data_IF_710476627262
#
_entry.id   IF_710476627262
#
_cell.length_a   1.000
_cell.length_b   1.000
_cell.length_c   1.000
_cell.angle_alpha   90.00
_cell.angle_beta   90.00
_cell.angle_gamma   90.00
#
_symmetry.space_group_name_H-M   'P 1'
#
loop_
_entity.id
_entity.type
_entity.pdbx_description
1 polymer ?
#
# COMPACT_ATOMS: atom_id res chain seq x y z
N UNK A 1 -35.40 4.05 2.69
CA UNK A 1 -34.40 2.75 3.28
C UNK A 1 -33.18 3.16 2.54
N UNK A 2 -32.49 3.06 3.35
CA UNK A 2 -30.99 3.04 3.18
C UNK A 2 -30.54 1.92 2.51
N UNK A 3 -30.06 1.95 1.27
CA UNK A 3 -29.13 0.69 0.54
C UNK A 3 -28.09 0.40 1.56
N UNK A 4 -27.70 -0.94 2.06
CA UNK A 4 -27.19 -1.15 2.76
C UNK A 4 -25.49 -1.10 2.22
N UNK A 5 -24.37 -0.15 2.40
CA UNK A 5 -23.65 -0.09 1.30
C UNK A 5 -22.35 -1.79 1.20
N UNK A 6 -22.32 -2.27 0.13
CA UNK A 6 -21.68 -3.29 0.25
C UNK A 6 -20.04 -2.96 -0.47
N UNK A 7 -19.49 -3.56 1.03
CA UNK A 7 -17.35 -3.15 1.08
C UNK A 7 -17.30 -4.60 1.50
N UNK A 8 -16.53 -4.91 0.32
CA UNK A 8 -15.73 -6.70 0.87
C UNK A 8 -13.90 -5.81 0.64
N UNK A 9 -13.51 -6.33 1.36
CA UNK A 9 -11.84 -6.18 1.06
C UNK A 9 -11.32 -7.88 0.84
N UNK A 10 -10.80 -8.32 -0.16
CA UNK A 10 -10.41 -9.13 -0.62
C UNK A 10 -9.03 -9.39 -1.81
N UNK A 11 -8.10 -10.09 -1.56
CA UNK A 11 -7.53 -9.79 -2.44
C UNK A 11 -7.25 -10.09 -3.75
N UNK A 12 -6.36 -8.60 -4.60
CA UNK A 12 -6.73 -8.71 -5.86
C UNK A 12 -6.28 -9.93 -6.78
N UNK A 13 -6.96 -9.91 -8.12
CA UNK A 13 -6.91 -10.60 -9.47
C UNK A 13 -5.88 -10.02 -10.77
N UNK A 14 -5.76 -11.20 -11.22
CA UNK A 14 -5.33 -10.47 -12.55
C UNK A 14 -6.15 -9.35 -13.30
N UNK A 15 -7.30 -9.35 -13.15
CA UNK A 15 -8.22 -8.26 -13.57
C UNK A 15 -7.88 -7.46 -13.56
N UNK A 16 -7.64 -7.14 -12.24
CA UNK A 16 -7.65 -5.90 -11.64
C UNK A 16 -6.50 -4.79 -11.66
N UNK A 17 -5.64 -5.67 -12.27
CA UNK A 17 -4.04 -4.91 -13.02
C UNK A 17 -4.23 -3.41 -13.08
N UNK A 18 -5.43 -2.91 -14.20
CA UNK A 18 -5.67 -2.51 -14.59
C UNK A 18 -5.77 -0.89 -14.02
N UNK A 19 -7.42 -1.07 -12.89
CA UNK A 19 -7.20 -0.10 -12.36
C UNK A 19 -6.41 -0.10 -10.81
N UNK A 20 -5.65 -0.99 -10.87
CA UNK A 20 -4.95 -0.93 -9.74
C UNK A 20 -3.65 0.39 -10.17
N UNK A 21 -3.47 0.03 -11.42
CA UNK A 21 -2.61 0.75 -11.78
C UNK A 21 -2.82 2.36 -12.14
N UNK A 22 -3.88 2.28 -12.60
CA UNK A 22 -4.63 4.08 -12.18
C UNK A 22 -4.82 4.40 -10.70
N UNK A 23 -4.54 3.72 -10.09
CA UNK A 23 -5.07 4.23 -8.62
C UNK A 23 -3.61 4.76 -7.96
N UNK A 24 -2.31 3.85 -8.57
CA UNK A 24 -0.88 3.77 -7.97
C UNK A 24 -0.46 5.25 -8.84
N UNK A 25 -1.27 5.49 -9.98
CA UNK A 25 -0.53 6.66 -11.16
C UNK A 25 -0.87 7.73 -10.02
N UNK A 26 -2.23 7.64 -9.20
CA UNK A 26 -2.61 9.05 -8.56
C UNK A 26 -1.83 8.71 -7.36
N UNK A 27 -1.62 8.21 -6.42
CA UNK A 27 -0.76 8.22 -5.68
C UNK A 27 1.00 8.78 -5.76
N UNK A 28 1.13 7.81 -7.14
CA UNK A 28 2.84 8.41 -6.83
C UNK A 28 2.58 10.16 -8.20
N UNK A 29 1.51 10.24 -8.23
CA UNK A 29 1.32 11.78 -8.94
C UNK A 29 1.67 12.92 -7.74
N UNK A 30 1.21 12.31 -6.54
CA UNK A 30 1.19 12.83 -5.59
C UNK A 30 2.16 13.06 -4.20
N UNK A 31 3.59 12.08 -4.67
CA UNK A 31 4.45 11.59 -4.25
C UNK A 31 5.70 12.44 -4.84
N UNK A 32 6.95 12.69 -3.71
CA UNK A 32 7.74 13.92 -4.20
C UNK A 32 8.72 12.66 -4.97
N UNK A 33 9.28 11.45 -4.78
CA UNK A 33 10.13 10.96 -4.89
C UNK A 33 9.54 9.52 -6.07
N UNK A 34 8.44 9.71 -6.83
CA UNK A 34 8.15 8.46 -7.98
C UNK A 34 7.36 10.00 -8.53
N UNK A 35 7.31 9.24 -10.30
CA UNK A 35 6.43 9.45 -11.26
C UNK A 35 5.20 8.44 -11.94
N UNK A 36 4.13 8.65 -12.28
CA UNK A 36 3.62 7.62 -12.94
C UNK A 36 3.85 6.80 -13.74
N UNK A 37 4.15 5.82 -13.72
CA UNK A 37 4.55 4.69 -14.77
C UNK A 37 3.73 3.45 -15.04
N UNK A 38 3.05 3.41 -15.84
CA UNK A 38 1.83 2.29 -16.00
C UNK A 38 2.47 1.42 -16.33
N UNK A 39 3.59 1.26 -17.42
CA UNK A 39 4.39 -0.24 -17.73
C UNK A 39 5.16 -0.37 -16.38
N UNK A 40 5.75 0.25 -15.72
CA UNK A 40 6.67 -0.59 -14.38
C UNK A 40 5.07 -0.61 -13.31
N UNK A 41 4.35 0.14 -12.84
CA UNK A 41 3.35 -0.26 -12.33
C UNK A 41 2.22 -2.04 -12.60
N UNK A 42 2.45 -1.19 -13.76
CA UNK A 42 1.81 -3.46 -13.76
C UNK A 42 3.24 -4.48 -13.30
N UNK A 43 3.61 -4.26 -14.46
CA UNK A 43 4.80 -5.38 -14.15
C UNK A 43 5.17 -5.65 -12.74
N UNK A 44 5.14 -4.61 -11.44
CA UNK A 44 5.68 -4.64 -10.43
C UNK A 44 4.61 -5.65 -9.59
N UNK A 45 3.10 -5.29 -9.85
CA UNK A 45 1.89 -5.69 -9.10
C UNK A 45 1.73 -6.94 -9.94
N UNK A 46 2.19 -7.65 -11.19
CA UNK A 46 2.38 -9.18 -11.81
C UNK A 46 3.12 -10.14 -10.83
N UNK A 47 4.23 -8.93 -10.77
CA UNK A 47 5.82 -9.81 -9.64
C UNK A 47 4.63 -10.11 -8.08
N UNK A 48 4.18 -9.33 -7.94
CA UNK A 48 3.59 -9.80 -6.45
C UNK A 48 2.99 -10.68 -6.84
N UNK A 49 2.03 -10.53 -7.22
CA UNK A 49 0.90 -11.76 -7.19
C UNK A 49 1.08 -13.28 -8.13
N UNK A 50 2.30 -13.31 -8.62
CA UNK A 50 3.22 -14.61 -9.54
C UNK A 50 3.87 -15.19 -7.71
N UNK A 51 4.24 -14.73 -6.95
CA UNK A 51 4.98 -14.62 -5.59
C UNK A 51 4.13 -14.74 -4.09
N UNK A 52 3.02 -15.64 -3.97
CA UNK A 52 2.24 -14.85 -2.99
C UNK A 52 2.92 -14.94 -1.17
N UNK A 53 4.52 -15.61 -1.33
CA UNK A 53 5.44 -15.69 -0.24
C UNK A 53 6.03 -14.69 -0.14
N UNK A 54 5.72 -13.32 -0.73
CA UNK A 54 6.84 -12.27 -0.97
C UNK A 54 5.58 -10.99 -0.82
N UNK A 55 4.32 -11.24 -0.95
CA UNK A 55 3.55 -10.15 -0.86
C UNK A 55 2.00 -10.71 -1.18
N UNK A 56 1.37 -9.49 -1.02
CA UNK A 56 -0.26 -9.45 -0.82
C UNK A 56 -0.76 -7.94 -1.17
N UNK A 57 -1.56 -8.07 -2.53
CA UNK A 57 -2.34 -6.91 -2.47
C UNK A 57 -3.92 -7.34 -2.03
N UNK A 58 -4.22 -6.34 -1.52
CA UNK A 58 -5.72 -6.54 -0.72
C UNK A 58 -6.61 -4.94 -1.59
N UNK A 59 -7.99 -5.31 -2.38
CA UNK A 59 -8.87 -4.27 -2.96
C UNK A 59 -9.74 -3.84 -1.96
N UNK A 60 -10.26 -2.69 -1.79
CA UNK A 60 -11.27 -2.79 -1.29
C UNK A 60 -12.51 -2.46 -2.17
N UNK A 61 -13.17 -3.06 -2.29
CA UNK A 61 -14.72 -2.63 -3.22
C UNK A 61 -16.00 -2.45 -2.60
N UNK A 62 -16.43 -1.60 -3.25
CA UNK A 62 -18.17 -0.80 -2.92
C UNK A 62 -18.91 -1.36 -4.18
N UNK A 63 -19.99 -1.81 -3.46
CA UNK A 63 -21.05 -2.89 -4.36
C UNK A 63 -20.13 -3.15 -5.92
N UNK A 64 -19.50 -3.61 -5.95
CA UNK A 64 -18.45 -4.37 -7.21
C UNK A 64 -17.47 -3.41 -7.44
N UNK A 65 -17.31 -2.57 -7.47
CA UNK A 65 -15.97 -1.36 -7.74
C UNK A 65 -15.16 -1.28 -6.79
N UNK A 66 -13.92 -1.37 -7.23
CA UNK A 66 -12.43 -1.14 -6.69
C UNK A 66 -12.76 0.63 -6.42
N UNK A 67 -12.47 1.06 -4.66
CA UNK A 67 -12.23 2.09 -4.51
C UNK A 67 -11.15 2.19 -3.60
N UNK A 68 -10.84 1.54 -3.25
CA UNK A 68 -9.22 1.03 -2.39
C UNK A 68 -8.50 -0.18 -2.78
N UNK A 69 -6.86 0.07 -2.09
CA UNK A 69 -6.49 -0.70 -2.77
C UNK A 69 -5.05 -0.51 -1.36
N UNK A 70 -4.42 -1.70 -1.00
CA UNK A 70 -2.86 -1.56 0.01
C UNK A 70 -2.63 -3.23 -0.33
N UNK A 71 -0.73 -2.77 -0.65
CA UNK A 71 -0.09 -3.32 -0.87
C UNK A 71 1.08 -3.45 0.30
N UNK A 72 1.29 -4.84 0.18
CA UNK A 72 1.95 -5.18 1.32
C UNK A 72 2.59 -6.63 1.07
N UNK A 73 4.50 -5.65 1.20
CA UNK A 73 5.35 -6.94 1.12
C UNK A 73 6.19 -7.71 2.57
N UNK A 74 6.80 -8.71 2.09
CA UNK A 74 6.48 -9.74 2.98
C UNK A 74 8.03 -10.12 3.46
N UNK A 75 8.91 -9.43 4.31
CA UNK A 75 10.19 -10.15 4.41
C UNK A 75 10.66 -10.40 5.44
N UNK A 76 12.17 -10.43 6.31
CA UNK A 76 12.40 -11.08 7.50
C UNK A 76 13.23 -10.29 7.70
N UNK A 77 13.14 -10.33 9.84
CA UNK A 77 14.12 -9.49 10.02
C UNK A 77 14.47 -10.34 11.20
N UNK A 78 16.24 -10.35 11.25
CA UNK A 78 16.69 -11.00 12.04
C UNK A 78 16.99 -10.52 13.33
N UNK A 79 16.55 -8.66 13.33
CA UNK A 79 15.98 -8.42 14.89
C UNK A 79 15.25 -8.86 15.65
N UNK A 80 13.98 -9.11 14.91
CA UNK A 80 12.56 -9.44 15.24
C UNK A 80 12.60 -11.09 15.36
N UNK A 81 13.35 -11.45 14.54
CA UNK A 81 13.45 -13.11 14.72
C UNK A 81 12.27 -13.89 13.83
N UNK A 82 11.73 -12.75 12.87
CA UNK A 82 10.74 -13.39 11.82
C UNK A 82 10.71 -12.97 10.98
N UNK A 83 9.05 -12.91 10.62
CA UNK A 83 8.36 -12.09 9.22
C UNK A 83 7.77 -10.74 10.07
N UNK A 84 8.72 -9.95 9.44
CA UNK A 84 8.05 -8.51 9.17
C UNK A 84 7.19 -8.34 7.92
N UNK A 85 6.32 -7.32 7.90
CA UNK A 85 5.91 -6.50 6.52
C UNK A 85 6.17 -5.50 6.74
N UNK A 86 6.49 -4.90 5.03
CA UNK A 86 6.64 -3.25 4.42
C UNK A 86 4.95 -3.11 4.15
N UNK A 87 4.08 -2.14 4.11
CA UNK A 87 3.54 -1.46 3.80
C UNK A 87 3.65 -0.35 2.85
N UNK A 88 3.84 -0.98 1.54
CA UNK A 88 4.62 -0.06 0.57
C UNK A 88 3.26 0.90 -0.17
N UNK A 89 1.99 0.89 -0.26
CA UNK A 89 1.13 1.32 -0.71
C UNK A 89 -0.31 1.59 -0.16
N UNK A 90 -0.73 2.60 -0.10
CA UNK A 90 -2.43 2.49 0.44
C UNK A 90 -2.99 3.71 -0.48
N UNK A 91 -3.75 3.33 -0.80
CA UNK A 91 -4.24 4.16 -1.41
C UNK A 91 -6.11 4.48 -1.66
N UNK A 92 -7.04 5.54 -1.92
CA UNK A 92 -8.31 5.89 -1.66
C UNK A 92 -9.03 6.13 -3.27
N UNK A 93 -9.02 6.02 -3.96
CA UNK A 93 -9.26 6.34 -5.09
C UNK A 93 -10.46 7.79 -4.99
N UNK A 94 -9.89 8.93 -5.70
CA UNK A 94 -10.80 9.91 -5.57
C UNK A 94 -11.85 9.92 -5.55
N UNK A 95 -12.75 11.28 -5.01
CA UNK A 95 -14.00 10.92 -4.81
C UNK A 95 -14.74 10.06 -3.46
N UNK A 96 -13.59 8.96 -3.38
CA UNK A 96 -14.10 8.44 -1.86
C UNK A 96 -13.11 8.34 -0.67
N UNK A 97 -12.22 9.41 -1.09
CA UNK A 97 -11.65 9.66 0.33
C UNK A 97 -12.47 10.08 1.50
N UNK A 98 -12.22 10.20 2.79
CA UNK A 98 -12.64 10.78 4.18
C UNK A 98 -13.75 9.59 4.18
N UNK A 99 -13.87 8.40 4.12
CA UNK A 99 -14.86 7.69 4.32
C UNK A 99 -14.84 6.75 5.70
N UNK A 100 -13.68 6.65 5.15
CA UNK A 100 -13.26 5.63 6.67
C UNK A 100 -12.58 4.30 5.67
N UNK A 101 -12.36 4.03 4.20
CA UNK A 101 -12.20 2.89 3.38
C UNK A 101 -10.27 2.83 3.36
N UNK A 102 -9.73 3.92 3.83
CA UNK A 102 -8.24 3.80 4.56
C UNK A 102 -8.10 3.09 5.18
N UNK A 103 -8.80 3.10 6.78
CA UNK A 103 -9.40 2.49 7.62
C UNK A 103 -9.77 1.33 8.10
N UNK A 104 -10.36 1.00 6.71
CA UNK A 104 -10.49 -0.18 6.72
C UNK A 104 -9.93 -1.37 6.12
N UNK A 105 -9.23 -0.93 5.18
CA UNK A 105 -7.78 -1.18 4.48
C UNK A 105 -6.80 -2.00 5.31
N UNK A 106 -6.32 -0.74 6.06
CA UNK A 106 -5.52 -0.78 6.84
C UNK A 106 -5.58 -1.67 7.82
N UNK A 107 -6.91 -1.53 9.04
CA UNK A 107 -7.44 -2.29 9.92
C UNK A 107 -6.82 -4.24 9.31
N UNK A 108 -7.41 -4.07 8.13
CA UNK A 108 -7.36 -5.75 7.72
C UNK A 108 -6.06 -6.06 7.41
N UNK A 109 -4.96 -5.31 7.10
CA UNK A 109 -3.88 -5.44 6.67
C UNK A 109 -3.37 -5.66 8.16
N UNK A 110 -3.38 -5.30 9.29
CA UNK A 110 -3.21 -5.87 11.09
C UNK A 110 -3.74 -6.58 11.44
N UNK A 111 -4.82 -7.39 10.71
CA UNK A 111 -5.18 -8.31 11.52
C UNK A 111 -4.90 -9.33 10.54
N UNK A 112 -4.60 -9.37 9.66
CA UNK A 112 -3.78 -10.17 8.82
C UNK A 112 -2.53 -10.56 9.13
N UNK A 113 -1.71 -9.50 9.67
CA UNK A 113 -0.40 -9.44 10.28
C UNK A 113 -0.33 -10.18 11.45
N UNK A 114 -1.32 -9.87 12.24
CA UNK A 114 -1.85 -10.79 13.48
C UNK A 114 -1.96 -12.34 12.57
N UNK A 115 -2.96 -12.43 12.20
CA UNK A 115 -2.77 -13.64 11.37
C UNK A 115 -2.14 -14.67 11.57
N UNK A 116 -1.01 -14.10 10.61
CA UNK A 116 -0.03 -14.46 10.24
C UNK A 116 1.59 -14.69 11.07
N UNK A 117 1.42 -14.54 11.66
CA UNK A 117 2.64 -13.97 13.14
C UNK A 117 3.46 -13.10 12.57
N UNK A 118 3.36 -12.08 11.76
CA UNK A 118 4.02 -10.90 11.33
C UNK A 118 4.63 -10.36 12.52
N UNK A 119 5.65 -9.49 13.18
CA UNK A 119 5.77 -9.22 13.93
C UNK A 119 6.13 -7.82 14.22
N UNK A 120 5.80 -6.79 12.85
CA UNK A 120 6.14 -5.89 12.57
C UNK A 120 5.49 -4.70 11.43
N UNK A 121 5.08 -4.09 11.16
CA UNK A 121 4.67 -3.52 10.10
C UNK A 121 5.35 -1.96 9.67
N UNK A 122 6.49 -2.18 8.57
CA UNK A 122 6.95 -0.01 8.89
C UNK A 122 6.04 0.19 7.14
N UNK A 123 6.02 1.13 7.44
CA UNK A 123 6.06 1.93 5.62
C UNK A 123 7.13 3.39 5.95
N UNK A 124 6.89 3.71 4.71
CA UNK A 124 7.38 4.96 4.10
C UNK A 124 6.08 6.07 4.16
N UNK A 125 6.75 7.52 4.41
CA UNK A 125 5.98 7.93 4.55
C UNK A 125 6.19 9.25 4.17
N UNK A 126 5.56 10.50 3.62
CA UNK A 126 6.33 12.16 3.91
C UNK A 126 6.28 12.45 4.71
N UNK A 127 7.54 13.68 4.25
CA UNK A 127 8.07 14.05 5.51
C UNK A 127 6.86 15.18 6.29
N UNK A 128 7.42 15.89 7.83
CA UNK A 128 6.25 15.76 8.50
C UNK A 128 5.23 17.59 7.84
N UNK A 129 3.77 17.37 8.78
CA UNK A 129 3.13 17.84 8.35
C UNK A 129 1.81 17.39 7.11
N UNK A 130 2.54 15.59 6.64
CA UNK A 130 1.33 15.57 6.12
C UNK A 130 0.19 15.10 6.45
N UNK A 131 -0.74 14.89 6.03
CA UNK A 131 -1.78 14.48 6.97
C UNK A 131 -1.66 12.83 6.36
N UNK A 132 -0.99 12.01 5.88
CA UNK A 132 -1.10 10.92 5.99
C UNK A 132 -0.26 10.17 7.21
N UNK A 133 0.77 10.91 7.71
CA UNK A 133 1.33 10.72 9.05
C UNK A 133 0.25 10.52 10.20
N UNK A 134 -0.43 11.53 10.48
CA UNK A 134 -1.24 11.92 11.20
C UNK A 134 -2.30 10.73 11.10
N UNK A 135 -2.90 10.14 10.12
CA UNK A 135 -3.98 8.70 9.69
C UNK A 135 -2.81 7.50 10.49
N UNK A 136 -1.14 7.31 10.45
CA UNK A 136 -1.10 6.31 10.55
C UNK A 136 -0.53 6.34 12.40
N UNK A 137 -0.76 7.57 12.83
CA UNK A 137 -0.50 7.50 13.98
C UNK A 137 -1.59 7.03 14.67
N UNK A 138 -2.83 7.71 14.26
CA UNK A 138 -3.82 7.48 14.65
C UNK A 138 -4.43 5.85 14.96
N UNK A 139 -3.23 4.99 14.08
CA UNK A 139 -3.44 3.54 13.96
C UNK A 139 -2.60 2.59 14.70
N UNK A 140 -1.63 3.51 15.33
CA UNK A 140 -0.80 3.04 16.22
C UNK A 140 0.47 2.71 15.90
N UNK A 141 0.60 3.68 14.67
CA UNK A 141 2.29 3.82 14.16
C UNK A 141 3.42 4.68 14.93
N UNK A 142 4.46 4.66 15.34
CA UNK A 142 5.52 5.72 15.81
C UNK A 142 6.49 5.70 14.48
N UNK A 143 6.62 6.79 14.67
CA UNK A 143 7.90 7.60 13.99
C UNK A 143 9.26 6.55 14.49
N UNK A 144 10.20 6.19 13.54
CA UNK A 144 11.28 5.66 13.84
C UNK A 144 12.13 6.24 13.45
N UNK A 145 13.64 6.08 14.18
CA UNK A 145 14.74 6.86 14.26
C UNK A 145 15.32 7.00 13.14
N UNK A 146 15.12 5.38 12.28
CA UNK A 146 15.45 5.40 10.93
C UNK A 146 15.75 5.66 9.96
N UNK A 147 16.24 6.10 9.25
CA UNK A 147 16.49 7.01 7.51
C UNK A 147 16.64 6.14 6.54
N UNK A 148 15.65 6.16 5.87
CA UNK A 148 15.83 5.63 4.57
C UNK A 148 16.90 6.32 3.50
N UNK A 149 17.79 5.47 2.96
CA UNK A 149 18.59 5.70 2.15
C UNK A 149 18.44 4.91 0.72
N UNK A 150 18.36 5.57 -0.40
CA UNK A 150 18.81 4.76 -1.90
C UNK A 150 19.90 4.91 -2.61
N UNK A 151 20.14 3.94 -3.26
CA UNK A 151 20.78 4.19 -4.38
C UNK A 151 20.24 3.50 -5.49
N UNK A 152 20.23 4.23 -6.65
CA UNK A 152 19.36 3.74 -7.96
C UNK A 152 20.49 3.11 -8.57
N UNK A 153 20.31 1.59 -8.83
CA UNK A 153 21.14 0.81 -9.52
C UNK A 153 20.53 0.66 -11.07
N UNK A 154 19.55 1.31 -11.48
CA UNK A 154 19.29 1.87 -12.94
C UNK A 154 19.14 3.31 -13.23
N UNK A 155 20.14 3.83 -14.60
CA UNK A 155 20.32 5.08 -14.55
C UNK A 155 19.43 5.86 -14.83
N UNK A 156 18.03 5.52 -14.94
CA UNK A 156 16.80 5.94 -15.70
C UNK A 156 16.31 7.07 -15.15
N UNK A 157 16.81 7.09 -13.56
CA UNK A 157 15.83 7.86 -12.34
C UNK A 157 16.83 8.99 -11.98
N UNK A 158 17.87 9.06 -12.46
CA UNK A 158 19.30 10.11 -12.58
C UNK A 158 19.03 11.11 -13.72
N UNK A 159 17.89 10.96 -14.64
CA UNK A 159 18.13 12.03 -15.79
C UNK A 159 17.91 13.14 -16.06
N UNK A 160 16.84 13.29 -14.31
CA UNK A 160 16.21 14.76 -13.84
C UNK A 160 16.14 15.37 -12.92
N UNK A 161 17.48 15.63 -12.80
CA UNK A 161 18.29 16.97 -11.87
C UNK A 161 18.19 17.98 -12.75
#
# INVERSE_FOLDING_TARGET
>A
MSKQENVVIEPATEADLDELSGMLGELFAQESDFRPDKTNQIRGLRLIFEQPSRGRVFVLRRNGAIVGMINLLFTISTAEGGFVMLLEDLVVHKGYQAKGYGSKLLNHAIDFAKKKNFLRITLLTDRPENVAQEFFRRHGFVESSMIPMRLWITPQHNSDQ
#
